data_IF_282599440167
#
_entry.id   IF_282599440167
#
_cell.length_a   1.000
_cell.length_b   1.000
_cell.length_c   1.000
_cell.angle_alpha   90.00
_cell.angle_beta   90.00
_cell.angle_gamma   90.00
#
_symmetry.space_group_name_H-M   'P 1'
#
loop_
_entity.id
_entity.type
_entity.pdbx_description
1 polymer ?
#
# COMPACT_ATOMS: atom_id res chain seq x y z
N UNK A 1 -9.85 2.49 21.25
CA UNK A 1 -9.64 1.05 21.85
C UNK A 1 -8.19 1.54 22.30
N UNK A 2 -7.73 0.75 22.73
CA UNK A 2 -6.70 0.35 24.17
C UNK A 2 -5.72 0.02 23.06
N UNK A 3 -3.89 0.03 23.41
CA UNK A 3 -3.09 -0.13 22.70
C UNK A 3 -3.16 -1.49 22.26
N UNK A 4 -3.18 -2.44 23.24
CA UNK A 4 -3.44 -4.06 23.14
C UNK A 4 -4.34 -3.97 22.07
N UNK A 5 -5.58 -3.90 22.08
CA UNK A 5 -6.80 -3.58 21.11
C UNK A 5 -6.01 -3.66 19.77
N UNK A 6 -5.66 -2.29 19.37
CA UNK A 6 -5.00 -2.07 18.11
C UNK A 6 -3.93 -3.04 17.86
N UNK A 7 -2.98 -3.35 18.79
CA UNK A 7 -1.70 -4.26 18.17
C UNK A 7 -2.49 -5.89 17.97
N UNK A 8 -3.55 -6.38 18.50
CA UNK A 8 -3.78 -7.52 18.23
C UNK A 8 -5.28 -7.39 17.34
N UNK A 9 -5.19 -6.84 16.74
CA UNK A 9 -6.35 -6.72 15.34
C UNK A 9 -6.00 -7.64 14.36
N UNK A 10 -6.74 -8.65 14.03
CA UNK A 10 -6.30 -9.57 13.31
C UNK A 10 -6.23 -8.93 11.39
N UNK A 11 -4.76 -9.89 10.98
CA UNK A 11 -4.75 -9.46 9.69
C UNK A 11 -6.03 -9.58 8.43
N UNK A 12 -6.40 -8.31 8.11
CA UNK A 12 -7.55 -8.11 7.05
C UNK A 12 -6.89 -9.34 5.66
N UNK A 13 -7.86 -10.43 5.31
CA UNK A 13 -7.90 -11.46 4.36
C UNK A 13 -8.37 -10.33 2.81
N UNK A 14 -8.06 -10.31 2.08
CA UNK A 14 -8.36 -9.66 0.84
C UNK A 14 -8.36 -10.52 0.02
N UNK A 15 -9.22 -12.27 -0.26
CA UNK A 15 -9.52 -13.06 -0.71
C UNK A 15 -10.43 -12.78 -1.98
N UNK A 16 -11.50 -11.58 -1.25
CA UNK A 16 -12.64 -11.43 -2.52
C UNK A 16 -12.47 -10.12 -3.05
N UNK A 17 -11.91 -9.29 -2.67
CA UNK A 17 -10.71 -8.25 -3.75
C UNK A 17 -10.25 -9.01 -4.81
N UNK A 18 -9.07 -10.05 -4.24
CA UNK A 18 -8.35 -10.92 -5.26
C UNK A 18 -9.12 -11.36 -6.19
N UNK A 19 -9.78 -12.04 -6.01
CA UNK A 19 -11.30 -13.17 -7.04
C UNK A 19 -11.94 -11.96 -7.68
N UNK A 20 -12.30 -10.81 -7.68
CA UNK A 20 -13.19 -9.77 -7.84
C UNK A 20 -12.11 -8.74 -8.89
N UNK A 21 -10.86 -9.16 -8.55
CA UNK A 21 -10.17 -8.25 -9.92
C UNK A 21 -9.09 -8.67 -10.55
N UNK A 22 -9.37 -10.43 -10.42
CA UNK A 22 -8.54 -11.03 -10.84
C UNK A 22 -8.54 -11.56 -12.45
N UNK A 23 -9.60 -10.78 -13.37
CA UNK A 23 -9.60 -10.78 -14.54
C UNK A 23 -8.84 -9.38 -15.01
N UNK A 24 -8.88 -8.19 -14.49
CA UNK A 24 -8.20 -6.97 -14.83
C UNK A 24 -6.37 -7.03 -14.38
N UNK A 25 -6.15 -7.65 -13.36
CA UNK A 25 -5.00 -7.35 -12.99
C UNK A 25 -4.00 -8.33 -13.36
N UNK A 26 -2.48 -7.04 -12.98
CA UNK A 26 -1.41 -7.49 -13.82
C UNK A 26 -0.28 -7.89 -12.95
N UNK A 27 -0.70 -7.44 -11.34
CA UNK A 27 0.29 -7.69 -10.85
C UNK A 27 -0.59 -7.35 -9.48
N UNK A 28 0.21 -7.89 -8.19
CA UNK A 28 -0.29 -7.44 -6.60
C UNK A 28 0.91 -8.02 -5.50
N UNK A 29 1.12 -6.99 -4.94
CA UNK A 29 2.18 -6.83 -3.91
C UNK A 29 1.42 -7.10 -2.42
N UNK A 30 1.66 -7.90 -1.45
CA UNK A 30 0.94 -8.09 -0.06
C UNK A 30 1.96 -7.24 0.29
N UNK A 31 1.70 -6.40 1.12
CA UNK A 31 2.55 -4.95 2.14
C UNK A 31 2.79 -6.01 3.19
N UNK A 32 3.81 -6.45 3.40
CA UNK A 32 4.78 -7.34 4.70
C UNK A 32 5.62 -6.67 4.83
N UNK A 33 6.39 -7.41 5.88
CA UNK A 33 8.33 -6.96 5.98
C UNK A 33 8.38 -6.94 4.57
N UNK A 34 9.74 -5.26 4.90
CA UNK A 34 10.01 -4.99 3.53
C UNK A 34 8.96 -3.22 3.45
N UNK A 35 7.73 -3.03 3.69
CA UNK A 35 6.71 -2.04 3.67
C UNK A 35 6.45 -1.82 2.16
N UNK A 36 6.20 -0.97 1.56
CA UNK A 36 5.87 -0.14 0.11
C UNK A 36 6.34 -0.59 -0.69
N UNK A 37 7.73 0.19 -0.25
CA UNK A 37 8.56 -0.06 -1.05
C UNK A 37 9.57 -1.63 -1.92
N UNK A 38 9.84 -2.35 -0.21
CA UNK A 38 10.39 -3.39 -0.68
C UNK A 38 9.33 -4.50 -0.94
N UNK A 39 8.11 -4.28 -1.62
CA UNK A 39 7.23 -5.14 -1.41
C UNK A 39 7.03 -5.00 -2.57
N UNK A 40 6.32 -3.85 -3.24
CA UNK A 40 5.72 -3.45 -4.62
C UNK A 40 6.91 -3.61 -5.76
N UNK A 41 8.17 -3.35 -5.34
CA UNK A 41 9.15 -3.59 -6.66
C UNK A 41 9.33 -5.15 -7.14
N UNK A 42 9.08 -5.98 -6.26
CA UNK A 42 9.15 -7.45 -6.50
C UNK A 42 8.49 -7.81 -8.09
N UNK A 43 7.18 -6.82 -7.29
CA UNK A 43 6.35 -7.49 -8.67
C UNK A 43 6.42 -6.72 -10.36
N UNK A 44 7.34 -5.42 -10.33
CA UNK A 44 7.43 -4.68 -11.12
C UNK A 44 8.70 -5.13 -12.46
N UNK A 45 8.01 -5.64 -13.65
CA UNK A 45 8.98 -5.72 -14.78
C UNK A 45 10.45 -5.18 -14.60
N UNK A 46 11.75 -5.58 -15.42
CA UNK A 46 12.82 -4.25 -15.36
C UNK A 46 12.05 -3.33 -16.56
N UNK A 47 12.64 -2.31 -16.21
CA UNK A 47 12.48 -0.69 -16.88
C UNK A 47 11.20 -0.45 -16.23
N UNK A 48 10.41 -1.03 -15.54
CA UNK A 48 9.21 -0.37 -15.10
C UNK A 48 9.56 -0.09 -13.64
N UNK A 49 9.06 1.59 -13.44
CA UNK A 49 9.05 1.62 -11.22
C UNK A 49 7.60 2.09 -10.99
N UNK A 50 7.37 1.96 -9.72
CA UNK A 50 5.93 3.00 -9.40
C UNK A 50 6.04 3.97 -8.51
N UNK A 51 5.54 5.05 -8.81
CA UNK A 51 4.97 5.93 -8.24
C UNK A 51 4.04 5.78 -7.32
N UNK A 52 3.59 6.12 -6.01
CA UNK A 52 3.12 5.85 -4.84
C UNK A 52 3.05 7.13 -4.65
N UNK A 53 1.32 7.88 -4.04
CA UNK A 53 1.06 9.09 -3.82
C UNK A 53 0.77 9.13 -2.45
N UNK A 54 1.84 9.34 -1.84
CA UNK A 54 1.36 9.47 0.15
C UNK A 54 0.27 10.36 0.36
N UNK A 55 -0.07 11.39 -0.40
CA UNK A 55 -1.54 11.61 -0.27
C UNK A 55 -2.70 11.56 -0.46
N UNK A 56 -2.56 10.13 -0.70
CA UNK A 56 -3.93 9.17 -1.37
C UNK A 56 -4.68 8.44 -0.08
N UNK A 57 -3.86 8.14 0.71
CA UNK A 57 -4.88 8.21 2.25
C UNK A 57 -4.31 8.63 3.63
N UNK A 58 -4.98 8.48 4.49
CA UNK A 58 -4.73 8.51 5.87
C UNK A 58 -4.18 7.82 6.52
N UNK A 59 -3.17 7.75 6.85
CA UNK A 59 -2.14 6.60 8.01
C UNK A 59 -3.05 6.43 9.20
N UNK A 60 -3.13 5.20 9.79
CA UNK A 60 -3.51 4.83 10.64
C UNK A 60 -2.77 5.68 12.30
N UNK A 61 -3.86 6.19 12.86
CA UNK A 61 -3.08 6.97 13.87
C UNK A 61 -2.08 6.23 14.83
N UNK A 62 -2.33 4.37 15.34
CA UNK A 62 -1.28 3.60 15.38
C UNK A 62 -0.31 3.88 14.92
N UNK A 63 0.09 4.22 13.94
CA UNK A 63 1.92 4.06 13.21
C UNK A 63 2.13 5.34 13.74
N UNK A 64 1.40 6.79 13.70
CA UNK A 64 1.83 8.46 14.40
C UNK A 64 2.29 7.91 16.00
N UNK A 65 1.08 7.01 16.82
CA UNK A 65 1.80 6.79 17.72
C UNK A 65 2.97 5.98 18.13
N UNK A 66 3.40 4.79 17.46
CA UNK A 66 4.63 4.33 17.07
C UNK A 66 5.72 5.14 16.49
N UNK A 67 5.33 5.91 15.87
CA UNK A 67 6.61 6.84 15.50
C UNK A 67 7.07 7.54 16.60
N UNK A 68 5.75 8.21 17.56
CA UNK A 68 6.33 9.39 18.48
C UNK A 68 7.35 8.30 19.53
N UNK A 69 6.50 7.44 20.11
CA UNK A 69 7.04 6.70 21.14
C UNK A 69 8.51 5.89 21.29
N UNK A 70 8.76 5.40 19.95
CA UNK A 70 9.83 4.63 19.20
C UNK A 70 11.22 5.87 18.60
N UNK A 71 10.62 7.29 18.48
CA UNK A 71 11.37 8.09 17.90
C UNK A 71 12.00 7.68 16.55
N UNK A 72 11.22 6.76 15.92
CA UNK A 72 11.74 6.01 14.89
C UNK A 72 11.68 7.15 13.09
N UNK A 73 12.63 7.18 12.42
CA UNK A 73 12.31 8.20 11.22
C UNK A 73 11.24 7.57 10.44
N UNK A 74 10.85 8.44 9.69
CA UNK A 74 9.62 8.61 8.72
C UNK A 74 9.91 7.05 7.49
N UNK A 75 11.42 7.12 7.11
CA UNK A 75 11.71 6.41 6.04
C UNK A 75 11.50 4.35 6.48
N UNK A 76 12.18 5.04 8.12
CA UNK A 76 12.27 3.30 8.58
C UNK A 76 10.72 2.66 8.52
N UNK A 77 9.54 3.66 8.85
CA UNK A 77 8.35 3.28 9.22
C UNK A 77 8.09 2.56 8.24
N UNK A 78 8.29 3.21 6.54
CA UNK A 78 7.43 3.00 5.33
C UNK A 78 8.65 1.71 5.27
N UNK A 79 9.55 1.00 5.45
CA UNK A 79 10.61 0.01 5.15
C UNK A 79 10.16 -0.96 6.26
N UNK A 80 9.46 -0.68 7.44
CA UNK A 80 9.13 -1.76 8.48
C UNK A 80 7.78 -2.16 8.43
N UNK A 81 6.55 -1.25 8.32
CA UNK A 81 5.39 -1.11 8.27
C UNK A 81 4.33 -1.18 7.04
N UNK A 82 3.15 -1.58 7.10
CA UNK A 82 2.42 -1.53 5.91
C UNK A 82 1.85 0.04 5.55
N UNK A 83 1.87 0.92 6.27
CA UNK A 83 0.99 2.38 6.69
C UNK A 83 -0.17 2.61 6.19
N UNK A 84 -0.91 1.45 6.74
CA UNK A 84 -2.37 1.26 6.47
C UNK A 84 -2.75 0.62 4.76
N UNK A 85 -1.60 0.23 4.09
CA UNK A 85 -1.84 -0.31 2.60
C UNK A 85 -1.68 -1.80 2.57
N UNK A 86 -2.43 -2.81 3.23
CA UNK A 86 -1.79 -3.97 3.30
C UNK A 86 -1.80 -4.52 1.56
N UNK A 87 -2.61 -4.55 1.58
CA UNK A 87 -2.40 -4.91 -0.57
C UNK A 87 -2.68 -3.83 -1.63
N UNK A 88 -1.46 -3.90 -2.42
CA UNK A 88 -1.59 -3.44 -3.67
C UNK A 88 -1.69 -4.22 -4.72
N UNK A 89 -2.85 -3.49 -5.95
CA UNK A 89 -2.86 -4.58 -6.89
C UNK A 89 -2.77 -3.50 -8.18
N UNK A 90 -2.17 -4.01 -9.02
CA UNK A 90 -1.61 -2.84 -10.65
C UNK A 90 -2.65 -3.68 -11.48
N UNK A 91 -3.36 -2.65 -12.20
CA UNK A 91 -4.36 -2.81 -12.85
C UNK A 91 -4.44 -1.41 -13.96
N UNK A 92 -4.79 -2.24 -15.66
CA UNK A 92 -4.60 -1.23 -16.65
C UNK A 92 -5.58 0.01 -16.15
N UNK A 93 -4.63 1.35 -16.56
CA UNK A 93 -5.58 2.71 -16.60
C UNK A 93 -7.61 2.57 -16.83
N UNK A 94 -7.53 2.08 -17.92
CA UNK A 94 -8.92 1.67 -18.69
C UNK A 94 -9.90 0.84 -17.58
N UNK A 95 -9.03 0.30 -16.40
CA UNK A 95 -10.19 -1.05 -15.67
C UNK A 95 -9.56 -0.09 -14.21
N UNK A 96 -9.49 1.02 -13.80
CA UNK A 96 -9.52 1.75 -12.24
C UNK A 96 -10.68 1.78 -11.94
N UNK A 97 -11.59 2.67 -12.85
CA UNK A 97 -13.13 3.06 -12.39
C UNK A 97 -13.97 1.25 -12.42
N UNK A 98 -13.63 -0.07 -12.84
CA UNK A 98 -13.77 -1.13 -12.78
C UNK A 98 -13.65 -1.48 -11.22
N UNK A 99 -12.39 -1.27 -11.08
CA UNK A 99 -11.19 -2.27 -10.04
C UNK A 99 -12.85 -1.49 -8.87
N UNK A 100 -12.22 0.16 -8.91
CA UNK A 100 -12.65 0.99 -7.69
C UNK A 100 -14.44 0.78 -7.18
N UNK A 101 -14.84 0.39 -8.22
CA UNK A 101 -16.58 -0.61 -7.83
C UNK A 101 -16.70 -1.59 -7.90
N UNK A 102 -15.60 -2.76 -8.12
CA UNK A 102 -15.34 -3.86 -7.24
C UNK A 102 -14.72 -4.38 -5.96
N UNK A 103 -14.06 -3.04 -5.52
CA UNK A 103 -13.35 -2.78 -4.23
C UNK A 103 -13.97 -1.89 -3.29
N UNK A 104 -14.56 -1.41 -2.97
CA UNK A 104 -15.41 -0.19 -2.30
C UNK A 104 -13.88 0.43 -1.58
N UNK A 105 -13.60 -0.29 -0.79
CA UNK A 105 -12.97 0.30 0.41
C UNK A 105 -11.07 0.28 -0.74
N UNK A 106 -10.57 -0.05 -1.83
CA UNK A 106 -9.87 0.49 -2.32
C UNK A 106 -9.52 1.93 -3.31
N UNK A 107 -8.69 2.36 -3.27
CA UNK A 107 -7.93 3.97 -3.43
C UNK A 107 -7.12 3.87 -4.69
N UNK A 108 -6.99 4.42 -5.54
CA UNK A 108 -6.06 5.21 -6.24
C UNK A 108 -5.19 5.48 -5.91
N UNK A 109 -3.79 4.73 -5.49
CA UNK A 109 -2.59 4.86 -5.13
C UNK A 109 -1.38 5.40 -6.08
N UNK A 110 -1.61 5.29 -7.12
CA UNK A 110 -0.27 5.95 -7.85
C UNK A 110 -0.55 5.13 -9.29
N UNK A 111 1.04 5.07 -9.84
CA UNK A 111 0.98 4.84 -11.55
C UNK A 111 2.48 3.73 -11.71
N UNK A 112 2.22 3.36 -12.56
CA UNK A 112 3.12 2.24 -12.91
C UNK A 112 4.44 3.15 -14.13
N UNK A 113 5.31 3.71 -14.32
CA UNK A 113 5.82 4.42 -15.43
C UNK A 113 7.46 3.57 -15.50
N UNK A 114 7.59 4.16 -16.82
CA UNK A 114 9.16 3.83 -17.28
C UNK A 114 10.80 3.91 -16.02
N UNK A 115 11.45 3.26 -15.35
CA UNK A 115 12.09 3.38 -14.63
C UNK A 115 12.61 2.32 -13.59
N UNK A 116 13.01 2.60 -12.40
CA UNK A 116 12.93 1.21 -11.64
C UNK A 116 12.79 1.68 -10.00
N UNK A 117 12.29 0.40 -8.99
CA UNK A 117 12.04 0.85 -8.02
C UNK A 117 10.76 1.23 -7.73
N UNK A 118 10.60 1.94 -6.31
CA UNK A 118 8.81 2.22 -6.18
C UNK A 118 9.39 3.86 -5.45
N UNK A 119 9.32 4.97 -5.66
CA UNK A 119 8.92 6.41 -5.40
C UNK A 119 7.77 6.75 -4.82
N UNK A 120 8.38 7.24 -3.30
CA UNK A 120 7.10 7.69 -2.64
C UNK A 120 7.00 8.97 -3.06
N UNK A 121 5.85 9.41 -3.43
CA UNK A 121 5.56 11.14 -3.47
C UNK A 121 4.18 11.71 -2.50
N UNK A 122 4.80 13.25 -2.39
CA UNK A 122 4.01 13.61 -1.10
C UNK A 122 4.55 13.47 0.38
N UNK A 123 3.72 14.25 1.06
CA UNK A 123 3.54 13.70 2.49
C UNK A 123 2.49 12.77 3.20
N UNK A 124 3.48 12.13 3.93
CA UNK A 124 1.61 11.13 5.03
C UNK A 124 0.64 12.00 5.25
N UNK A 125 -0.89 11.90 5.16
CA UNK A 125 -2.02 12.50 6.23
C UNK A 125 -1.92 11.46 7.26
N UNK A 126 -1.15 11.95 8.04
CA UNK A 126 -1.10 11.52 9.82
C UNK A 126 -2.22 11.64 10.76
#
# INVERSE_FOLDING_TARGET
RTLGEELLEVHRSYLAELRALRPSMKGAAHITGGGIPGNLKRILPKGLGAQVDLNSWSVPPLFRFLKEAGEIPEDDLYLAFNMGIGLIVVVPEAKLAEAESLCPDGIPLGRILPGEGVDLKGTPQW
#
